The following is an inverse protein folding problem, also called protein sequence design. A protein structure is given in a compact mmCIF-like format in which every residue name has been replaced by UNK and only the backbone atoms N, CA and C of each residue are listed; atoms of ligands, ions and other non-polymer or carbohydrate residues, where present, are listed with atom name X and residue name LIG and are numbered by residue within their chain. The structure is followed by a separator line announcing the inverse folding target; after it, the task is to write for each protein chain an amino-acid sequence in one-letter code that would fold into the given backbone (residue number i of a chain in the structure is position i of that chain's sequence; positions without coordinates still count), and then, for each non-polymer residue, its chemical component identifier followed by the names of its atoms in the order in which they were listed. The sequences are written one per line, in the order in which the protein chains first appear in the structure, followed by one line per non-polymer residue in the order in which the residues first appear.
data_IF_286259409535
#
_entry.id   IF_286259409535
#
_cell.length_a   1.000
_cell.length_b   1.000
_cell.length_c   1.000
_cell.angle_alpha   90.00
_cell.angle_beta   90.00
_cell.angle_gamma   90.00
#
_symmetry.space_group_name_H-M   'P 1'
#
loop_
_entity.id
_entity.type
_entity.pdbx_description
1 polymer ?
#
# COMPACT_ATOMS: atom_id res chain seq x y z
N UNK A 1 -26.73 23.12 53.73
CA UNK A 1 -27.06 22.29 52.25
C UNK A 1 -27.47 22.40 51.08
N UNK A 2 -27.08 23.83 50.60
CA UNK A 2 -27.32 23.85 49.42
C UNK A 2 -25.76 24.27 48.29
N UNK A 3 -24.65 24.63 49.55
CA UNK A 3 -23.26 23.83 48.71
C UNK A 3 -23.03 22.85 48.39
N UNK A 4 -23.50 21.70 48.88
CA UNK A 4 -22.90 20.61 48.49
C UNK A 4 -23.70 20.05 47.00
N UNK A 5 -25.00 20.53 46.40
CA UNK A 5 -25.37 20.25 45.27
C UNK A 5 -24.63 20.92 44.44
N UNK A 6 -23.93 22.32 44.71
CA UNK A 6 -23.68 23.64 43.66
C UNK A 6 -22.17 22.20 43.11
N UNK A 7 -21.41 21.87 44.04
CA UNK A 7 -20.31 21.26 43.77
C UNK A 7 -20.33 19.76 42.74
N UNK A 8 -21.56 19.42 42.95
CA UNK A 8 -21.91 17.97 42.52
C UNK A 8 -22.45 18.21 40.92
N UNK A 9 -22.77 19.23 40.50
CA UNK A 9 -22.92 19.72 39.19
C UNK A 9 -21.99 20.12 38.60
N UNK A 10 -20.80 20.94 39.10
CA UNK A 10 -19.43 21.39 37.96
C UNK A 10 -18.98 20.03 37.77
N UNK A 11 -19.09 18.67 38.76
CA UNK A 11 -18.38 17.40 38.51
C UNK A 11 -19.10 16.95 37.21
N UNK A 12 -20.62 16.95 36.98
CA UNK A 12 -20.78 16.30 35.76
C UNK A 12 -20.63 17.13 34.56
N UNK A 13 -20.50 18.23 34.49
CA UNK A 13 -20.28 18.49 33.05
C UNK A 13 -18.82 18.62 32.35
N UNK A 14 -17.99 18.08 32.96
CA UNK A 14 -17.03 17.98 32.48
C UNK A 14 -16.73 16.30 31.87
N UNK A 15 -17.89 15.64 31.74
CA UNK A 15 -17.83 14.39 31.61
C UNK A 15 -18.91 13.90 30.13
N UNK A 16 -19.62 15.30 29.89
CA UNK A 16 -20.40 15.64 28.81
C UNK A 16 -19.85 15.64 27.30
N UNK A 17 -18.66 15.85 27.36
CA UNK A 17 -17.51 16.11 26.42
C UNK A 17 -16.95 15.07 25.29
N UNK A 18 -16.95 13.88 25.69
CA UNK A 18 -16.56 12.57 24.79
C UNK A 18 -17.59 12.01 23.94
N UNK A 19 -17.25 12.84 22.70
CA UNK A 19 -18.22 12.67 21.87
C UNK A 19 -17.36 11.15 20.91
N UNK A 20 -17.72 10.45 21.38
CA UNK A 20 -17.46 8.90 20.47
C UNK A 20 -17.68 8.53 19.65
N UNK A 21 -16.65 9.20 18.48
CA UNK A 21 -17.00 8.89 17.15
C UNK A 21 -16.59 7.63 16.76
N UNK A 22 -17.78 6.61 16.04
CA UNK A 22 -17.43 5.42 15.90
C UNK A 22 -16.04 4.76 14.51
N UNK A 23 -15.22 4.51 15.25
CA UNK A 23 -14.00 4.76 13.32
C UNK A 23 -14.49 3.55 13.07
N UNK A 24 -14.81 3.61 12.05
CA UNK A 24 -15.15 2.54 10.72
C UNK A 24 -13.61 2.14 10.13
N UNK A 25 -13.78 0.74 9.49
CA UNK A 25 -12.84 0.64 8.86
C UNK A 25 -12.09 1.59 7.71
N UNK A 26 -13.43 1.88 6.72
CA UNK A 26 -13.38 3.18 6.12
C UNK A 26 -12.84 4.36 6.07
N UNK A 27 -12.84 5.00 7.64
CA UNK A 27 -12.25 6.15 8.01
C UNK A 27 -10.91 5.72 7.76
N UNK A 28 -10.26 4.62 9.06
CA UNK A 28 -9.22 4.06 8.73
C UNK A 28 -7.74 4.60 7.51
N UNK A 29 -8.60 3.44 6.67
CA UNK A 29 -8.53 3.67 5.27
C UNK A 29 -8.19 4.77 4.52
N UNK A 30 -9.43 5.62 4.71
CA UNK A 30 -9.48 6.91 4.29
C UNK A 30 -7.95 8.01 4.82
N UNK A 31 -8.07 7.82 6.04
CA UNK A 31 -6.94 8.55 6.84
C UNK A 31 -5.05 7.84 6.06
N UNK A 32 -5.34 6.71 6.66
CA UNK A 32 -4.00 6.05 5.77
C UNK A 32 -3.97 6.99 4.30
N UNK A 33 -4.92 6.60 3.52
CA UNK A 33 -4.47 7.44 1.99
C UNK A 33 -4.22 8.72 1.90
N UNK A 34 -4.98 9.65 2.51
CA UNK A 34 -4.38 10.59 2.70
C UNK A 34 -3.22 10.92 3.29
N UNK A 35 -3.01 10.12 4.62
CA UNK A 35 -1.25 10.41 4.81
C UNK A 35 -0.45 9.96 3.76
N UNK A 36 -0.84 8.88 3.39
CA UNK A 36 0.13 8.21 1.68
C UNK A 36 0.14 9.49 0.97
N UNK A 37 -0.70 9.82 0.32
CA UNK A 37 -0.82 11.15 -0.39
C UNK A 37 0.04 12.27 0.04
N UNK A 38 -0.25 13.03 1.08
CA UNK A 38 0.51 13.54 1.67
C UNK A 38 2.11 13.50 1.59
N UNK A 39 2.60 12.32 2.28
CA UNK A 39 3.57 11.57 2.28
C UNK A 39 4.75 11.87 1.22
N UNK A 40 4.26 11.02 0.13
CA UNK A 40 4.59 11.61 -1.25
C UNK A 40 4.36 12.36 -2.15
N UNK A 41 3.60 13.19 -1.87
CA UNK A 41 2.80 14.33 -2.94
C UNK A 41 2.38 13.69 -3.98
N UNK A 42 1.68 13.02 -3.90
CA UNK A 42 0.54 12.83 -4.74
C UNK A 42 -0.89 13.30 -4.75
N UNK A 43 -0.62 13.64 -6.60
CA UNK A 43 -1.94 14.45 -7.29
C UNK A 43 -2.71 13.07 -8.05
N UNK A 44 -4.25 12.89 -8.16
CA UNK A 44 -4.54 12.73 -9.61
C UNK A 44 -5.16 13.46 -10.19
N UNK A 45 -5.32 13.29 -11.35
CA UNK A 45 -6.68 14.12 -12.24
C UNK A 45 -7.79 13.99 -12.10
N UNK A 46 -8.15 12.61 -11.97
CA UNK A 46 -9.82 12.40 -11.43
C UNK A 46 -9.92 11.95 -10.35
N UNK A 47 -11.65 11.87 -9.84
CA UNK A 47 -11.81 10.74 -9.02
C UNK A 47 -12.09 9.42 -9.30
N UNK A 48 -12.11 9.06 -10.42
CA UNK A 48 -11.85 7.73 -11.37
C UNK A 48 -10.54 6.93 -10.94
N UNK A 49 -9.75 8.28 -11.11
CA UNK A 49 -8.30 7.70 -11.30
C UNK A 49 -7.98 7.32 -9.62
N UNK A 50 -8.55 8.59 -9.05
CA UNK A 50 -8.07 8.44 -7.56
C UNK A 50 -8.58 7.12 -6.97
N UNK A 51 -9.64 6.90 -7.39
CA UNK A 51 -10.18 5.52 -6.94
C UNK A 51 -9.88 4.25 -6.81
N UNK A 52 -8.94 4.28 -8.40
CA UNK A 52 -8.36 3.11 -8.81
C UNK A 52 -7.34 3.04 -8.13
N UNK A 53 -6.40 4.40 -7.78
CA UNK A 53 -5.06 4.38 -7.15
C UNK A 53 -4.99 3.73 -5.59
N UNK A 54 -6.44 4.41 -5.24
CA UNK A 54 -6.30 3.89 -3.94
C UNK A 54 -6.84 2.28 -3.54
N UNK A 55 -7.93 1.52 -4.81
CA UNK A 55 -7.67 -0.22 -4.50
C UNK A 55 -6.36 -0.67 -4.64
N UNK A 56 -5.38 0.18 -5.75
CA UNK A 56 -4.17 -0.53 -5.78
C UNK A 56 -3.34 -0.85 -4.77
N UNK A 57 -2.99 0.80 -4.27
CA UNK A 57 -2.84 0.59 -3.01
C UNK A 57 -3.05 -0.09 -1.83
N UNK A 58 -4.34 -0.40 -1.51
CA UNK A 58 -5.13 -1.50 -0.40
C UNK A 58 -4.62 -2.75 -0.65
N UNK A 59 -4.53 -3.33 -1.98
CA UNK A 59 -4.05 -4.41 -2.44
C UNK A 59 -2.30 -4.57 -2.38
N UNK A 60 -2.02 -3.76 -2.30
CA UNK A 60 -0.13 -3.67 -2.43
C UNK A 60 -0.69 -3.50 -0.83
N UNK A 61 -1.13 -3.54 0.19
CA UNK A 61 -0.59 -3.14 1.54
C UNK A 61 -1.30 -4.47 2.45
N UNK A 62 -2.35 -5.42 1.58
CA UNK A 62 -2.70 -6.49 1.74
C UNK A 62 -1.18 -7.29 1.30
N UNK A 63 -0.91 -7.41 -0.01
CA UNK A 63 0.22 -8.39 -0.34
C UNK A 63 1.34 -8.41 0.48
N UNK A 64 2.00 -7.05 0.89
CA UNK A 64 2.87 -6.32 1.98
C UNK A 64 2.63 -7.31 3.45
N UNK A 65 1.42 -6.84 4.29
CA UNK A 65 0.76 -7.91 5.45
C UNK A 65 1.09 -8.89 5.18
N UNK A 66 0.73 -10.17 4.05
CA UNK A 66 0.81 -11.23 3.77
C UNK A 66 2.47 -11.91 3.35
N UNK A 67 2.96 -11.00 3.18
CA UNK A 67 4.38 -11.37 2.68
C UNK A 67 5.12 -11.38 4.02
N UNK A 68 4.66 -10.06 5.23
CA UNK A 68 5.51 -9.96 6.23
C UNK A 68 5.08 -11.30 7.31
N UNK A 69 3.58 -11.91 7.33
CA UNK A 69 3.17 -12.98 8.13
C UNK A 69 4.21 -13.67 7.43
N UNK A 70 4.50 -14.37 6.02
CA UNK A 70 5.16 -15.17 6.37
C UNK A 70 6.83 -15.03 6.44
N UNK A 71 7.35 -13.70 6.43
CA UNK A 71 8.76 -13.72 7.03
C UNK A 71 8.80 -14.06 8.62
N UNK A 72 7.68 -13.81 8.93
CA UNK A 72 7.91 -13.92 10.90
C UNK A 72 7.99 -15.38 10.83
N UNK A 73 7.21 -16.04 9.92
CA UNK A 73 6.94 -17.73 10.40
C UNK A 73 8.37 -18.24 9.45
N UNK A 74 9.42 -17.27 9.09
CA UNK A 74 10.86 -17.70 8.74
C UNK A 74 11.01 -18.30 7.39
N UNK A 75 9.86 -18.12 6.81
CA UNK A 75 9.76 -18.61 5.28
C UNK A 75 10.49 -16.94 4.20
N UNK A 76 10.83 -16.10 4.65
CA UNK A 76 11.68 -15.07 4.02
C UNK A 76 12.39 -14.27 4.90
N UNK A 77 13.35 -13.81 4.54
CA UNK A 77 14.31 -13.32 5.32
C UNK A 77 14.57 -11.99 5.71
N UNK A 78 13.40 -11.11 4.89
CA UNK A 78 13.28 -9.61 4.66
C UNK A 78 11.59 -9.16 4.94
N UNK A 79 11.60 -8.15 5.24
CA UNK A 79 10.01 -7.62 5.49
C UNK A 79 10.19 -6.36 4.14
N UNK A 80 8.74 -6.30 4.14
CA UNK A 80 8.11 -4.83 3.02
C UNK A 80 7.32 -4.15 3.68
N UNK A 81 7.73 -2.76 3.42
CA UNK A 81 6.98 -2.00 3.52
C UNK A 81 6.26 -0.89 2.82
N UNK A 82 5.26 -0.23 3.18
CA UNK A 82 4.72 0.81 1.96
C UNK A 82 5.52 1.96 1.75
N UNK A 83 5.62 2.13 0.46
CA UNK A 83 6.60 2.88 -0.18
C UNK A 83 5.91 4.11 -1.20
N UNK A 84 6.64 4.37 -1.63
CA UNK A 84 5.79 6.08 -2.85
C UNK A 84 5.73 5.45 -3.97
N UNK A 85 5.65 3.46 -3.83
CA UNK A 85 5.21 3.16 -5.38
C UNK A 85 4.20 2.03 -5.14
N UNK A 86 3.29 2.24 -3.64
CA UNK A 86 2.20 1.69 -3.09
C UNK A 86 1.12 1.65 -3.90
N UNK A 87 0.87 2.58 -4.68
CA UNK A 87 0.08 2.89 -5.92
C UNK A 87 -0.19 2.51 -6.88
N UNK A 88 0.99 1.86 -7.20
CA UNK A 88 1.52 1.29 -8.82
C UNK A 88 0.96 -0.26 -8.55
N UNK A 89 0.49 -0.34 -10.34
CA UNK A 89 1.13 -2.00 -10.64
C UNK A 89 1.78 -2.13 -10.93
N UNK A 90 2.10 -3.73 -10.52
CA UNK A 90 3.44 -3.91 -11.00
C UNK A 90 4.26 -4.28 -12.48
N UNK A 91 3.41 -3.61 -13.15
CA UNK A 91 3.95 -3.77 -14.71
C UNK A 91 3.78 -2.01 -15.21
N UNK A 92 3.39 -1.45 -14.38
CA UNK A 92 3.88 0.63 -14.23
C UNK A 92 4.86 0.40 -13.84
N UNK A 93 5.14 0.04 -12.41
CA UNK A 93 6.15 -0.32 -11.62
C UNK A 93 7.56 -0.82 -12.23
N UNK A 94 7.54 -1.46 -13.14
CA UNK A 94 8.65 -2.27 -14.11
C UNK A 94 8.86 -0.60 -15.14
N UNK A 95 7.67 -0.91 -16.14
CA UNK A 95 7.79 0.36 -17.24
C UNK A 95 8.69 1.68 -16.93
N UNK A 96 8.69 1.98 -15.27
CA UNK A 96 9.05 3.64 -14.76
C UNK A 96 10.50 3.15 -14.73
N UNK A 97 10.76 2.02 -13.67
CA UNK A 97 11.79 1.46 -13.25
C UNK A 97 12.66 1.23 -13.29
N UNK A 98 12.24 0.08 -14.68
CA UNK A 98 13.07 -0.51 -14.99
C UNK A 98 13.48 0.20 -16.72
N UNK A 99 14.72 0.54 -17.09
CA UNK A 99 15.58 0.74 -17.98
C UNK A 99 16.47 -0.91 -18.49
N UNK A 100 15.91 -1.51 -18.63
CA UNK A 100 16.90 -2.77 -19.06
C UNK A 100 16.14 -3.14 -20.46
N UNK A 101 16.98 -2.64 -21.20
CA UNK A 101 16.63 -2.90 -22.64
C UNK A 101 17.67 -4.36 -23.32
N UNK A 102 16.83 -5.52 -23.08
CA UNK A 102 17.52 -6.76 -23.38
C UNK A 102 18.06 -6.47 -25.46
N UNK A 103 19.31 -6.26 -25.42
CA UNK A 103 19.87 -6.28 -26.40
C UNK A 103 19.48 -7.76 -26.80
N UNK A 104 17.94 -8.45 -27.68
CA UNK A 104 19.02 -9.34 -29.01
C UNK A 104 19.78 -8.97 -29.48
N UNK A 105 20.71 -9.36 -29.37
CA UNK A 105 21.93 -9.46 -29.92
C UNK A 105 21.47 -10.99 -30.74
N UNK A 106 20.66 -10.52 -32.19
CA UNK A 106 20.83 -11.79 -32.95
C UNK A 106 22.25 -11.61 -33.32
N UNK A 107 22.67 -13.13 -32.41
CA UNK A 107 23.98 -13.11 -32.96
C UNK A 107 23.89 -14.02 -33.99
N UNK A 108 24.06 -14.14 -35.27
CA UNK A 108 23.93 -14.45 -36.49
C UNK A 108 24.44 -16.05 -36.57
N UNK A 109 23.64 -16.53 -35.82
CA UNK A 109 24.32 -17.87 -35.46
C UNK A 109 23.31 -18.55 -36.60
N UNK A 110 24.16 -18.80 -37.76
CA UNK A 110 24.19 -19.96 -38.58
C UNK A 110 24.56 -20.86 -37.79
N UNK A 111 24.07 -21.49 -36.92
CA UNK A 111 23.96 -22.81 -35.82
C UNK A 111 23.34 -23.45 -37.10
N UNK A 112 24.27 -24.70 -37.54
CA UNK A 112 23.92 -25.98 -38.32
C UNK A 112 22.76 -26.23 -37.87
N UNK A 113 21.79 -26.33 -38.82
CA UNK A 113 20.76 -27.26 -38.94
C UNK A 113 20.83 -28.82 -38.41
N UNK A 114 20.15 -29.42 -37.34
CA UNK A 114 20.53 -30.80 -36.92
C UNK A 114 20.53 -31.53 -37.68
N UNK A 115 22.22 -32.38 -37.14
CA UNK A 115 22.54 -33.59 -37.38
C UNK A 115 22.20 -34.35 -37.35
N UNK A 116 21.32 -35.36 -37.90
CA UNK A 116 21.27 -36.81 -37.49
C UNK A 116 22.11 -37.39 -36.84
N UNK A 117 22.13 -38.61 -35.60
CA UNK A 117 23.39 -39.62 -35.62
C UNK A 117 23.28 -40.47 -36.67
N UNK A 118 24.70 -40.68 -37.29
CA UNK A 118 25.15 -41.62 -38.36
C UNK A 118 24.64 -43.29 -37.39
N UNK A 119 24.17 -44.33 -37.93
CA UNK A 119 23.86 -45.38 -36.94
C UNK A 119 25.25 -46.54 -37.44
#
# INVERSE_FOLDING_TARGET
MNCLCLALALCTALVAGTQSTSVTYKDVVAEEWETFKARHSKQYTDKSEENFRLKVFMENKQRIAKHNKRAANGLHGFTLAMNEFGDLLSHEFVSVMNGFKRSYKLDSYNGSTYLSPNN
#
